data_IF_910025313877
#
_entry.id   IF_910025313877
#
_cell.length_a   1.000
_cell.length_b   1.000
_cell.length_c   1.000
_cell.angle_alpha   90.00
_cell.angle_beta   90.00
_cell.angle_gamma   90.00
#
_symmetry.space_group_name_H-M   'P 1'
#
loop_
_entity.id
_entity.type
_entity.pdbx_description
1 polymer ?
#
# COMPACT_ATOMS: atom_id res chain seq x y z
N UNK A 1 -6.74 1.61 34.09
CA UNK A 1 -6.58 1.88 33.00
C UNK A 1 -5.24 1.32 32.38
N UNK A 2 -5.57 -0.26 32.23
CA UNK A 2 -4.32 -1.30 31.80
C UNK A 2 -3.62 -0.68 30.35
N UNK A 3 -2.48 -0.82 30.26
CA UNK A 3 -1.42 -0.76 28.42
C UNK A 3 -2.21 -1.64 27.36
N UNK A 4 -2.92 -0.92 27.34
CA UNK A 4 -3.97 -0.85 25.38
C UNK A 4 -2.18 -0.72 24.78
N UNK A 5 -2.30 -1.25 23.94
CA UNK A 5 -1.34 -1.14 22.52
C UNK A 5 -1.46 0.08 21.70
N UNK A 6 -0.62 0.77 20.82
CA UNK A 6 -0.66 2.00 20.33
C UNK A 6 -2.12 1.95 19.55
N UNK A 7 -2.20 0.82 19.11
CA UNK A 7 -2.91 0.59 17.73
C UNK A 7 -4.42 0.34 18.12
N UNK A 8 -4.77 -0.41 19.80
CA UNK A 8 -5.69 -0.18 20.29
C UNK A 8 -6.36 1.57 20.90
N UNK A 9 -5.38 2.24 21.22
CA UNK A 9 -5.21 3.51 21.77
C UNK A 9 -6.18 4.28 20.31
N UNK A 10 -5.01 3.92 18.90
CA UNK A 10 -5.87 4.71 18.17
C UNK A 10 -7.12 4.10 17.71
N UNK A 11 -7.31 3.12 17.69
CA UNK A 11 -8.99 2.27 17.93
C UNK A 11 -10.17 3.07 19.06
N UNK A 12 -9.79 3.84 20.28
CA UNK A 12 -10.75 4.55 20.95
C UNK A 12 -10.74 5.99 19.92
N UNK A 13 -10.06 6.77 19.61
CA UNK A 13 -10.07 7.87 18.84
C UNK A 13 -10.91 7.30 17.43
N UNK A 14 -10.92 6.33 16.80
CA UNK A 14 -11.09 5.68 15.74
C UNK A 14 -13.07 5.48 15.92
N UNK A 15 -13.41 5.19 17.15
CA UNK A 15 -15.22 5.10 17.62
C UNK A 15 -15.20 6.70 17.37
N UNK A 16 -14.40 7.74 17.73
CA UNK A 16 -15.60 8.74 17.87
C UNK A 16 -15.47 9.38 16.50
N UNK A 17 -15.15 9.06 15.69
CA UNK A 17 -15.00 9.19 14.04
C UNK A 17 -16.00 8.68 13.72
N UNK A 18 -16.15 7.03 13.20
CA UNK A 18 -17.24 6.12 13.15
C UNK A 18 -18.26 6.18 13.63
N UNK A 19 -18.92 6.65 14.70
CA UNK A 19 -19.99 6.48 15.29
C UNK A 19 -21.05 6.74 14.59
N UNK A 20 -20.80 8.15 14.01
CA UNK A 20 -22.36 8.65 13.17
C UNK A 20 -22.71 7.54 11.50
N UNK A 21 -21.20 7.38 11.14
CA UNK A 21 -21.42 6.30 9.44
C UNK A 21 -21.89 4.80 9.87
N UNK A 22 -21.97 4.40 11.31
CA UNK A 22 -22.04 2.71 11.78
C UNK A 22 -23.69 2.64 12.50
N UNK A 23 -24.34 1.29 12.54
CA UNK A 23 -25.22 0.97 13.31
C UNK A 23 -25.00 0.73 14.86
N UNK A 24 -25.70 0.50 15.73
CA UNK A 24 -25.54 0.24 17.38
C UNK A 24 -24.38 -0.67 17.21
N UNK A 25 -24.76 -1.80 16.34
CA UNK A 25 -24.14 -3.46 16.46
C UNK A 25 -23.40 -3.92 16.19
N UNK A 26 -22.75 -2.93 14.98
CA UNK A 26 -21.07 -2.08 14.56
C UNK A 26 -20.21 -1.55 15.29
N UNK A 27 -21.43 -0.87 16.03
CA UNK A 27 -20.32 -0.03 16.80
C UNK A 27 -19.87 -0.50 18.22
N UNK A 28 -20.37 -1.76 18.89
CA UNK A 28 -20.11 -2.75 19.79
C UNK A 28 -18.95 -3.45 19.33
N UNK A 29 -19.07 -4.19 18.04
CA UNK A 29 -17.65 -4.83 17.35
C UNK A 29 -16.61 -3.91 17.36
N UNK A 30 -16.64 -2.69 17.16
CA UNK A 30 -15.69 -1.94 17.56
C UNK A 30 -15.16 -1.71 18.44
N UNK A 31 -15.77 -1.41 19.61
CA UNK A 31 -15.05 -1.21 20.76
C UNK A 31 -15.30 -2.33 21.63
N UNK A 32 -15.26 -3.20 20.99
CA UNK A 32 -14.40 -4.64 21.41
C UNK A 32 -13.71 -5.11 20.80
N UNK A 33 -13.19 -4.87 19.58
CA UNK A 33 -12.38 -4.90 18.61
C UNK A 33 -11.05 -5.32 19.55
N UNK A 34 -10.61 -6.34 19.49
CA UNK A 34 -9.30 -6.97 20.02
C UNK A 34 -9.11 -6.58 21.48
N UNK A 35 -10.20 -6.88 22.24
CA UNK A 35 -10.06 -6.94 23.70
C UNK A 35 -9.96 -8.40 24.24
N UNK A 36 -10.79 -9.18 23.36
CA UNK A 36 -10.20 -10.79 23.61
C UNK A 36 -8.90 -11.53 22.35
N UNK A 37 -8.21 -11.97 23.09
CA UNK A 37 -6.78 -12.74 22.21
C UNK A 37 -7.25 -14.06 23.21
N UNK A 38 -6.79 -15.21 22.49
CA UNK A 38 -6.65 -16.55 22.42
C UNK A 38 -5.16 -17.08 22.09
N UNK A 39 -4.58 -17.87 22.88
CA UNK A 39 -3.37 -18.37 22.53
C UNK A 39 -3.23 -19.60 22.28
N UNK A 40 -2.34 -20.61 21.29
CA UNK A 40 -2.01 -21.89 21.43
C UNK A 40 -0.43 -21.74 21.87
N UNK A 41 -0.14 -22.25 22.87
CA UNK A 41 1.37 -22.57 23.37
C UNK A 41 1.51 -23.74 23.58
N UNK A 42 3.16 -23.72 23.23
CA UNK A 42 3.74 -25.31 23.66
C UNK A 42 3.29 -25.42 25.04
N UNK A 43 3.74 -26.47 25.50
CA UNK A 43 4.02 -26.96 26.66
C UNK A 43 4.63 -26.37 28.35
N UNK A 44 5.37 -25.67 27.71
CA UNK A 44 6.66 -24.70 28.57
C UNK A 44 5.56 -23.57 28.61
N UNK A 45 4.65 -23.11 27.56
CA UNK A 45 4.02 -21.64 27.17
C UNK A 45 5.06 -20.78 27.26
N UNK A 46 6.49 -20.69 26.95
CA UNK A 46 7.51 -20.26 26.58
C UNK A 46 7.00 -19.19 25.10
N UNK A 47 6.85 -20.35 24.24
CA UNK A 47 6.09 -19.83 22.72
C UNK A 47 4.84 -20.20 23.02
N UNK A 48 4.29 -18.99 22.46
CA UNK A 48 3.01 -19.15 21.97
C UNK A 48 2.83 -18.05 20.79
N UNK A 49 1.40 -18.81 19.77
CA UNK A 49 1.07 -18.05 18.74
C UNK A 49 -0.25 -17.64 18.90
N UNK A 50 -0.57 -16.61 18.27
CA UNK A 50 -1.78 -15.70 18.16
C UNK A 50 -2.96 -16.90 17.37
N UNK A 51 -3.87 -17.43 18.05
CA UNK A 51 -5.01 -18.67 17.24
C UNK A 51 -6.02 -17.77 17.01
N UNK A 52 -6.50 -16.67 17.93
CA UNK A 52 -8.16 -16.16 17.92
C UNK A 52 -8.35 -15.02 18.57
N UNK A 53 -8.55 -13.94 17.69
CA UNK A 53 -8.95 -12.79 18.36
C UNK A 53 -10.21 -11.99 17.51
N UNK A 54 -11.05 -11.01 18.74
CA UNK A 54 -12.07 -10.45 18.43
C UNK A 54 -12.02 -9.33 17.58
N UNK A 55 -12.10 -8.93 16.03
CA UNK A 55 -12.23 -8.19 15.47
C UNK A 55 -13.59 -7.50 14.66
N UNK A 56 -13.77 -6.22 14.42
CA UNK A 56 -14.93 -5.49 14.05
C UNK A 56 -14.44 -5.43 12.33
N UNK A 57 -13.68 -5.66 11.75
CA UNK A 57 -13.71 -5.88 10.25
C UNK A 57 -13.97 -5.14 9.50
N UNK A 58 -14.30 -3.75 10.32
CA UNK A 58 -13.97 -2.67 9.89
C UNK A 58 -12.89 -1.95 9.17
N UNK A 59 -13.14 -1.72 7.43
CA UNK A 59 -11.72 -1.15 7.00
C UNK A 59 -10.32 -0.12 7.66
N UNK A 60 -11.55 1.02 8.37
CA UNK A 60 -10.83 2.11 8.99
C UNK A 60 -10.31 1.81 10.48
N UNK A 61 -10.83 0.36 11.30
CA UNK A 61 -10.25 0.44 12.12
C UNK A 61 -9.28 0.04 11.87
N UNK A 62 -7.65 1.00 13.06
CA UNK A 62 -6.56 0.52 12.68
C UNK A 62 -6.16 -0.93 13.22
N UNK A 63 -6.67 -1.34 14.33
CA UNK A 63 -6.01 -2.76 14.56
C UNK A 63 -6.37 -3.94 12.98
N UNK A 64 -7.87 -3.92 12.12
CA UNK A 64 -8.49 -4.54 11.60
C UNK A 64 -7.12 -4.48 10.20
N UNK A 65 -7.34 -2.89 9.83
CA UNK A 65 -6.20 -2.53 8.85
C UNK A 65 -5.28 -3.04 9.04
N UNK A 66 -4.42 -3.06 9.62
CA UNK A 66 -3.02 -3.57 10.40
C UNK A 66 -2.55 -5.02 10.02
N UNK A 67 -3.87 -5.58 10.42
CA UNK A 67 -3.84 -7.10 10.61
C UNK A 67 -3.85 -7.90 9.15
N UNK A 68 -4.90 -6.56 8.42
CA UNK A 68 -5.16 -7.16 6.58
C UNK A 68 -3.95 -6.86 6.09
N UNK A 69 -3.27 -5.95 6.15
CA UNK A 69 -2.05 -5.27 5.56
C UNK A 69 -0.69 -6.38 5.55
N UNK A 70 -0.51 -6.72 6.74
CA UNK A 70 -0.24 -7.76 7.04
C UNK A 70 0.14 -9.23 6.76
N UNK A 71 -1.34 -9.55 6.77
CA UNK A 71 -1.63 -10.92 5.88
C UNK A 71 -1.57 -10.81 4.56
N UNK A 72 -2.05 -9.15 3.51
CA UNK A 72 -2.08 -9.09 2.30
C UNK A 72 -0.07 -9.29 1.99
N UNK A 73 0.87 -8.46 2.95
CA UNK A 73 2.24 -8.49 2.39
C UNK A 73 2.83 -9.78 2.59
N UNK A 74 2.38 -11.03 3.36
CA UNK A 74 2.67 -12.06 3.57
C UNK A 74 1.87 -12.93 1.72
N UNK A 75 0.75 -12.67 1.89
CA UNK A 75 0.14 -13.37 0.80
C UNK A 75 1.34 -12.54 -0.89
N UNK A 76 1.61 -11.31 -0.70
CA UNK A 76 2.21 -11.01 -1.76
C UNK A 76 3.92 -11.25 -1.74
N UNK A 77 4.31 -11.65 -0.92
CA UNK A 77 5.95 -12.09 -0.55
C UNK A 77 5.99 -13.37 -1.20
N UNK A 78 4.76 -14.28 -0.86
CA UNK A 78 4.62 -15.59 -1.75
C UNK A 78 4.48 -15.44 -2.78
N UNK A 79 3.06 -14.49 -3.51
CA UNK A 79 3.12 -14.86 -4.84
C UNK A 79 4.72 -14.31 -5.74
N UNK A 80 5.39 -12.84 -5.12
CA UNK A 80 6.82 -12.98 -5.64
C UNK A 80 7.99 -13.76 -5.57
N UNK A 81 7.84 -14.36 -4.46
CA UNK A 81 8.53 -16.04 -4.44
C UNK A 81 8.62 -16.87 -5.88
N UNK A 82 7.02 -17.32 -6.42
CA UNK A 82 6.84 -18.10 -6.86
C UNK A 82 7.26 -17.18 -8.12
N UNK A 83 6.62 -15.76 -8.39
CA UNK A 83 7.04 -15.56 -9.92
C UNK A 83 8.71 -15.62 -10.21
N UNK A 84 9.48 -15.25 -9.16
CA UNK A 84 10.85 -15.38 -9.03
C UNK A 84 11.46 -16.60 -9.68
N UNK A 85 11.28 -17.73 -8.66
CA UNK A 85 11.72 -18.43 -9.08
C UNK A 85 10.95 -19.31 -10.17
N UNK A 86 9.83 -19.50 -10.49
CA UNK A 86 9.29 -20.20 -11.55
C UNK A 86 9.30 -19.62 -13.21
N UNK A 87 8.82 -18.44 -13.13
CA UNK A 87 8.75 -17.25 -14.20
C UNK A 87 9.77 -16.66 -14.51
N UNK A 88 10.89 -16.40 -13.79
CA UNK A 88 11.98 -16.24 -14.07
C UNK A 88 12.35 -14.98 -14.17
N UNK A 89 11.49 -14.06 -13.57
CA UNK A 89 11.00 -12.48 -13.47
C UNK A 89 11.85 -11.92 -12.13
N UNK A 90 12.16 -10.68 -12.08
CA UNK A 90 12.46 -9.99 -11.24
C UNK A 90 11.62 -8.32 -10.97
N UNK A 91 11.76 -8.05 -9.62
CA UNK A 91 10.47 -6.88 -9.32
C UNK A 91 11.40 -5.20 -9.49
N UNK A 92 10.16 -4.48 -9.51
CA UNK A 92 10.88 -2.93 -9.79
C UNK A 92 9.25 -2.38 -8.52
N UNK A 93 10.00 -1.50 -7.88
CA UNK A 93 8.80 -0.56 -6.58
C UNK A 93 9.08 0.18 -7.42
N UNK A 94 8.19 1.61 -7.77
CA UNK A 94 8.04 2.39 -8.20
C UNK A 94 6.96 3.10 -7.33
N UNK A 95 7.58 4.09 -6.64
CA UNK A 95 6.20 5.45 -6.48
C UNK A 95 6.19 6.67 -7.17
N UNK A 96 4.68 6.91 -7.59
CA UNK A 96 4.44 7.89 -8.37
C UNK A 96 3.55 8.90 -7.51
N UNK A 97 3.99 10.31 -7.65
CA UNK A 97 2.96 11.29 -6.62
C UNK A 97 2.77 12.30 -8.08
N UNK A 98 1.93 12.98 -7.04
CA UNK A 98 1.16 14.16 -7.73
C UNK A 98 1.55 15.31 -7.01
N UNK A 99 1.05 17.11 -7.02
CA UNK A 99 1.29 17.82 -6.54
C UNK A 99 0.25 17.84 -5.23
N UNK A 100 0.34 18.13 -4.09
CA UNK A 100 -0.75 18.47 -3.29
C UNK A 100 -1.67 19.24 -3.22
N UNK A 101 -3.04 18.77 -3.15
CA UNK A 101 -4.34 19.23 -3.50
C UNK A 101 -4.91 19.38 -2.30
N UNK A 102 -6.43 20.36 -2.47
CA UNK A 102 -7.17 20.72 -1.00
C UNK A 102 -8.44 19.16 -1.31
N UNK A 103 -8.59 19.36 0.03
CA UNK A 103 -9.78 18.24 0.12
C UNK A 103 -10.89 18.04 -0.39
N UNK A 104 -11.22 19.46 -1.56
CA UNK A 104 -12.43 19.52 -1.91
C UNK A 104 -11.94 18.89 -3.33
N UNK A 105 -10.81 19.14 -3.93
CA UNK A 105 -10.22 18.65 -5.23
C UNK A 105 -9.66 17.11 -5.27
N UNK A 106 -9.93 16.77 -4.09
CA UNK A 106 -9.21 15.16 -3.60
C UNK A 106 -9.47 13.96 -4.56
N UNK A 107 -11.51 14.38 -4.57
CA UNK A 107 -11.78 13.03 -5.34
C UNK A 107 -11.40 13.15 -6.92
N UNK A 108 -11.47 14.14 -7.64
CA UNK A 108 -11.34 14.82 -8.33
C UNK A 108 -10.11 14.05 -8.94
N UNK A 109 -8.92 14.81 -8.12
CA UNK A 109 -7.15 14.41 -8.92
C UNK A 109 -7.63 13.06 -8.44
N UNK A 110 -7.75 12.08 -7.65
CA UNK A 110 -7.62 10.30 -7.77
C UNK A 110 -8.11 9.81 -9.23
N UNK A 111 -9.52 10.37 -9.60
CA UNK A 111 -9.94 10.04 -10.50
C UNK A 111 -9.29 10.51 -11.81
N UNK A 112 -8.52 11.95 -11.82
CA UNK A 112 -7.49 11.90 -12.73
C UNK A 112 -6.37 10.90 -12.63
N UNK A 113 -6.04 10.90 -11.73
CA UNK A 113 -4.93 10.37 -11.59
C UNK A 113 -5.07 8.67 -12.06
N UNK A 114 -5.81 7.85 -11.80
CA UNK A 114 -5.94 6.87 -11.65
C UNK A 114 -6.17 6.54 -13.33
N UNK A 115 -6.76 7.88 -13.97
CA UNK A 115 -6.63 7.70 -15.81
C UNK A 115 -5.48 7.90 -16.15
N UNK A 116 -4.61 8.96 -15.22
CA UNK A 116 -3.46 8.53 -15.77
C UNK A 116 -2.47 7.26 -15.67
N UNK A 117 -2.52 6.61 -14.45
CA UNK A 117 -1.74 5.69 -14.44
C UNK A 117 -2.34 4.97 -15.45
N UNK A 118 -3.32 4.12 -15.60
CA UNK A 118 -4.02 3.76 -16.93
C UNK A 118 -3.15 4.27 -18.39
N UNK A 119 -2.96 4.91 -19.04
CA UNK A 119 -2.33 5.90 -19.82
C UNK A 119 -1.07 5.32 -19.34
N UNK A 120 -0.57 5.44 -18.29
CA UNK A 120 0.92 5.12 -18.43
C UNK A 120 1.15 3.71 -18.56
N UNK A 121 0.52 2.71 -18.53
CA UNK A 121 0.64 1.12 -18.30
C UNK A 121 0.83 0.88 -19.85
N UNK A 122 -0.29 1.61 -20.62
CA UNK A 122 -0.59 1.22 -21.94
C UNK A 122 0.58 2.37 -22.82
N UNK A 123 1.61 2.84 -22.38
CA UNK A 123 2.66 3.37 -23.51
C UNK A 123 3.29 2.55 -23.79
N UNK A 124 3.85 2.03 -25.06
CA UNK A 124 4.13 1.07 -25.53
C UNK A 124 5.94 0.83 -25.45
N UNK A 125 6.66 1.85 -24.88
CA UNK A 125 7.66 1.37 -23.66
C UNK A 125 7.58 0.84 -22.47
N UNK A 126 6.30 1.25 -22.08
CA UNK A 126 5.90 0.68 -20.34
C UNK A 126 5.03 -0.62 -20.75
N UNK A 127 4.58 -1.03 -21.86
CA UNK A 127 3.87 -2.30 -21.89
C UNK A 127 4.85 -3.53 -22.19
N UNK A 128 5.83 -2.83 -22.81
CA UNK A 128 7.22 -4.10 -23.52
C UNK A 128 7.60 -4.81 -22.09
N UNK A 129 7.57 -3.90 -20.56
CA UNK A 129 8.58 -4.07 -19.84
C UNK A 129 7.44 -4.69 -18.79
N UNK A 130 6.77 -4.21 -18.60
CA UNK A 130 5.57 -4.87 -17.32
C UNK A 130 5.15 -5.73 -18.22
N UNK A 131 5.33 -6.98 -16.85
CA UNK A 131 4.73 -8.71 -17.09
C UNK A 131 3.69 -8.75 -16.67
N UNK A 132 3.34 -8.19 -14.88
CA UNK A 132 2.15 -7.77 -14.07
C UNK A 132 2.52 -6.78 -13.12
N UNK A 133 1.82 -6.41 -12.75
CA UNK A 133 1.81 -5.54 -11.43
C UNK A 133 0.55 -5.17 -10.16
N UNK A 134 1.39 -5.42 -8.88
CA UNK A 134 0.35 -4.59 -8.13
C UNK A 134 0.42 -3.15 -7.15
N UNK A 135 -0.76 -2.54 -7.20
CA UNK A 135 -0.59 -0.96 -7.23
C UNK A 135 -1.57 -0.58 -6.18
N UNK A 136 -1.27 0.39 -4.99
CA UNK A 136 -1.97 0.99 -4.09
C UNK A 136 -2.11 2.59 -3.85
N UNK A 137 -3.15 2.74 -3.74
CA UNK A 137 -2.91 4.56 -3.54
C UNK A 137 -2.93 4.74 -2.17
N UNK A 138 -2.02 5.31 -1.97
CA UNK A 138 -1.65 6.21 -0.48
C UNK A 138 -1.82 7.74 -0.44
N UNK A 139 -2.67 8.25 0.36
CA UNK A 139 -3.07 9.82 0.47
C UNK A 139 -2.47 9.89 1.63
N UNK A 140 -1.52 11.39 1.92
CA UNK A 140 -0.80 11.75 2.88
C UNK A 140 -1.58 13.05 3.21
N UNK A 141 -1.40 13.46 4.68
CA UNK A 141 -2.36 14.37 5.01
C UNK A 141 -1.55 15.36 5.86
N UNK A 142 -0.89 16.68 5.22
CA UNK A 142 -0.09 17.56 6.34
C UNK A 142 -1.03 18.69 7.02
N UNK A 143 -0.94 18.33 8.24
CA UNK A 143 -1.73 19.38 8.93
C UNK A 143 -1.73 20.96 8.92
N UNK A 144 -0.71 21.19 8.69
CA UNK A 144 0.20 22.90 8.61
C UNK A 144 -0.22 23.25 7.30
N UNK A 145 -0.12 22.70 6.13
CA UNK A 145 -0.42 22.99 5.03
C UNK A 145 -2.04 23.08 4.74
N UNK A 146 -2.78 22.14 5.36
CA UNK A 146 -4.24 21.98 4.99
C UNK A 146 -4.36 21.37 3.88
N UNK A 147 -3.48 20.27 3.38
CA UNK A 147 -3.55 19.49 2.02
C UNK A 147 -3.29 17.85 1.89
N UNK A 148 -3.42 17.39 0.93
CA UNK A 148 -3.29 15.98 0.69
C UNK A 148 -2.37 15.69 -0.66
N UNK A 149 -1.69 14.58 -0.36
CA UNK A 149 -0.90 13.84 -1.14
C UNK A 149 -1.27 12.47 -1.79
N UNK A 150 -2.13 12.81 -2.70
CA UNK A 150 -2.17 11.10 -3.39
C UNK A 150 -1.12 10.45 -4.36
N UNK A 151 -0.54 9.58 -3.99
CA UNK A 151 0.35 8.88 -4.40
C UNK A 151 0.09 7.14 -4.64
N UNK A 152 0.88 6.83 -5.93
CA UNK A 152 0.81 5.26 -6.20
C UNK A 152 2.16 4.64 -5.69
N UNK A 153 1.75 3.60 -4.73
CA UNK A 153 2.87 2.74 -5.07
C UNK A 153 2.55 1.49 -5.99
N UNK A 154 3.80 0.75 -6.90
CA UNK A 154 3.40 0.08 -7.81
C UNK A 154 4.82 -0.78 -7.44
N UNK A 155 4.18 -2.12 -7.53
CA UNK A 155 5.21 -3.19 -7.41
C UNK A 155 4.66 -3.55 -8.95
N UNK A 156 6.28 -3.88 -9.75
CA UNK A 156 6.25 -4.27 -11.17
C UNK A 156 6.73 -5.76 -10.97
N UNK A 157 6.64 -6.60 -11.90
CA UNK A 157 7.07 -7.65 -12.41
C UNK A 157 7.82 -7.67 -13.93
N UNK A 158 8.98 -7.74 -13.99
CA UNK A 158 9.76 -7.16 -15.21
C UNK A 158 10.82 -8.58 -15.18
N UNK A 159 10.91 -8.62 -16.85
CA UNK A 159 12.39 -9.46 -17.14
C UNK A 159 13.28 -9.27 -16.47
N UNK A 160 14.21 -10.47 -16.55
CA UNK A 160 15.59 -10.28 -15.37
C UNK A 160 16.75 -8.87 -16.48
N UNK A 161 16.51 -9.29 -17.78
CA UNK A 161 17.21 -8.70 -18.81
C UNK A 161 16.36 -6.97 -18.50
N UNK A 162 15.49 -6.75 -17.52
CA UNK A 162 15.37 -5.04 -17.55
C UNK A 162 16.28 -4.17 -16.62
N UNK A 163 17.53 -5.15 -16.36
CA UNK A 163 18.65 -4.48 -15.35
C UNK A 163 20.00 -4.32 -16.36
N UNK A 164 20.37 -4.94 -17.55
CA UNK A 164 21.09 -4.97 -18.43
C UNK A 164 20.45 -4.76 -19.65
N UNK A 165 19.69 -4.80 -20.72
CA UNK A 165 19.45 -4.10 -21.68
C UNK A 165 18.69 -2.88 -21.83
N UNK A 166 19.65 -2.06 -22.20
CA UNK A 166 18.86 -0.84 -22.55
C UNK A 166 18.38 -0.90 -23.01
N UNK A 167 17.33 -1.41 -24.18
CA UNK A 167 16.31 -1.62 -24.96
C UNK A 167 15.02 -1.29 -24.25
N UNK A 168 15.18 -2.10 -22.98
CA UNK A 168 13.74 -2.52 -21.83
C UNK A 168 13.81 -2.08 -20.99
N UNK A 169 15.49 -0.96 -20.62
CA UNK A 169 15.50 -0.38 -18.84
C UNK A 169 14.83 1.13 -19.14
N UNK A 170 14.03 1.39 -18.44
CA UNK A 170 13.50 2.81 -18.02
C UNK A 170 13.98 3.44 -17.00
N UNK A 171 14.90 4.92 -17.26
CA UNK A 171 15.58 5.08 -15.71
C UNK A 171 14.66 6.18 -15.23
N UNK A 172 14.53 6.59 -14.06
CA UNK A 172 14.08 7.51 -12.96
C UNK A 172 13.97 8.60 -14.11
N UNK A 173 14.21 9.36 -15.18
CA UNK A 173 14.07 10.48 -15.47
C UNK A 173 13.19 10.12 -16.12
N UNK A 174 13.46 8.78 -17.55
CA UNK A 174 12.21 8.59 -17.96
C UNK A 174 10.95 8.32 -17.52
N UNK A 175 10.68 7.76 -16.62
CA UNK A 175 9.65 7.67 -15.62
C UNK A 175 9.15 9.20 -15.17
N UNK A 176 9.92 9.72 -14.88
CA UNK A 176 9.55 11.10 -14.39
C UNK A 176 9.13 11.67 -15.90
N UNK A 177 9.46 11.98 -17.13
CA UNK A 177 8.85 11.87 -17.84
C UNK A 177 7.93 11.60 -18.80
N UNK A 178 7.54 10.40 -19.07
CA UNK A 178 6.66 9.87 -18.76
C UNK A 178 5.22 9.62 -17.96
N UNK A 179 5.47 10.10 -16.66
CA UNK A 179 4.63 10.51 -15.50
C UNK A 179 4.22 11.79 -15.91
N UNK A 180 4.94 12.97 -16.23
CA UNK A 180 4.71 13.93 -16.54
C UNK A 180 3.98 14.29 -18.13
N UNK A 181 3.90 13.48 -18.73
CA UNK A 181 3.53 13.60 -20.27
C UNK A 181 1.47 13.15 -19.86
N UNK A 182 2.04 12.03 -19.24
CA UNK A 182 0.30 11.24 -19.29
C UNK A 182 -0.22 11.93 -18.04
N UNK A 183 0.01 12.85 -17.13
CA UNK A 183 -0.94 13.56 -16.19
C UNK A 183 -1.24 14.55 -16.72
N UNK A 184 -0.33 15.40 -18.03
CA UNK A 184 -0.54 16.55 -18.07
C UNK A 184 0.76 17.93 -17.13
N UNK A 185 1.20 17.32 -16.34
CA UNK A 185 1.56 18.08 -14.96
C UNK A 185 3.46 18.27 -14.89
N UNK A 186 3.45 19.46 -15.97
CA UNK A 186 5.15 19.41 -15.94
C UNK A 186 5.54 19.67 -14.45
N UNK A 187 4.94 20.19 -13.35
CA UNK A 187 5.68 20.86 -12.34
C UNK A 187 5.72 19.45 -11.14
N UNK A 188 5.35 18.13 -11.44
CA UNK A 188 6.17 17.29 -11.02
C UNK A 188 7.39 16.87 -11.00
N UNK A 189 7.91 16.63 -9.52
CA UNK A 189 9.48 17.04 -9.84
C UNK A 189 10.56 15.94 -9.75
N UNK A 190 9.69 15.06 -8.67
CA UNK A 190 9.85 13.54 -8.98
C UNK A 190 9.14 12.39 -8.73
N UNK A 191 9.77 10.92 -9.27
CA UNK A 191 9.43 9.32 -9.33
C UNK A 191 10.60 8.61 -8.49
N UNK A 192 9.51 7.54 -7.88
CA UNK A 192 11.04 6.93 -7.47
C UNK A 192 10.95 5.96 -7.97
N UNK A 193 12.10 5.37 -8.47
CA UNK A 193 11.96 3.56 -9.06
C UNK A 193 13.30 3.09 -8.29
N UNK A 194 13.58 1.68 -7.92
CA UNK A 194 14.17 0.64 -7.32
C UNK A 194 13.98 -0.42 -7.72
N UNK A 195 15.19 -1.13 -7.80
CA UNK A 195 15.10 -2.72 -7.89
C UNK A 195 14.46 -3.12 -6.20
N UNK A 196 14.08 -4.19 -5.88
CA UNK A 196 13.36 -4.92 -5.26
C UNK A 196 14.10 -6.02 -4.54
N UNK A 197 14.87 -6.00 -3.34
CA UNK A 197 15.76 -6.72 -2.33
C UNK A 197 15.18 -7.79 -1.98
N UNK A 198 15.50 -9.41 -2.32
CA UNK A 198 15.24 -10.40 -1.11
C UNK A 198 14.95 -10.14 0.14
N UNK A 199 15.71 -9.76 1.01
CA UNK A 199 15.60 -9.32 2.21
C UNK A 199 15.51 -7.66 2.80
N UNK A 200 14.39 -7.11 1.96
CA UNK A 200 14.01 -5.87 2.22
C UNK A 200 12.03 -6.39 2.03
N UNK A 201 11.61 -6.45 3.23
CA UNK A 201 10.12 -6.12 3.59
C UNK A 201 9.52 -5.10 3.59
N UNK A 202 10.50 -4.01 3.58
CA UNK A 202 9.90 -2.67 3.52
C UNK A 202 8.89 -2.20 3.11
N UNK A 203 8.86 -2.13 1.23
CA UNK A 203 8.63 -2.34 0.18
C UNK A 203 7.17 -3.00 0.17
N UNK A 204 6.94 -4.19 0.93
CA UNK A 204 5.85 -5.36 1.40
C UNK A 204 4.81 -4.57 1.90
N UNK A 205 5.58 -4.15 2.90
CA UNK A 205 4.94 -3.26 4.11
C UNK A 205 4.23 -2.06 3.37
N UNK A 206 4.93 -1.23 2.01
CA UNK A 206 4.30 -0.34 1.63
C UNK A 206 3.42 -0.37 0.63
N UNK A 207 3.25 -1.33 0.41
CA UNK A 207 1.87 -2.30 -0.42
C UNK A 207 0.85 -2.23 0.16
#
# INVERSE_FOLDING_TARGET
MEKYTEKKQRNQVFQKFIKRHIGENQMDLVQDCNTFLSFVADKTLEKQKLYKANSCKNRFCPVCAWRKARKDALGLSLMMQYIKQQENKEFIFLTLTTPNVKSDELENEIKRYNNSFRKLIKRKKVDSVIKGYVRKLEITYNKKRDDYNPHFHVLIAVNKSYFTDKNYYISQQEWLNLWRDVTGIPEITQVHVQKVKANNNKELYEM
#
